data_IF_167427430686
#
_entry.id   IF_167427430686
#
_cell.length_a   1.000
_cell.length_b   1.000
_cell.length_c   1.000
_cell.angle_alpha   90.00
_cell.angle_beta   90.00
_cell.angle_gamma   90.00
#
_symmetry.space_group_name_H-M   'P 1'
#
loop_
_entity.id
_entity.type
_entity.pdbx_description
1 polymer ?
#
# COMPACT_ATOMS: atom_id res chain seq x y z
N UNK A 1 -1.01 -17.96 -2.58
CA UNK A 1 -2.19 -17.68 -1.64
C UNK A 1 -3.70 -17.99 -2.39
N UNK A 2 -3.94 -18.18 -3.46
CA UNK A 2 -5.10 -18.33 -4.02
C UNK A 2 -5.56 -19.87 -3.95
N UNK A 3 -4.42 -20.61 -4.23
CA UNK A 3 -4.32 -21.78 -4.80
C UNK A 3 -4.34 -22.63 -2.78
N UNK A 4 -3.92 -21.80 -2.09
CA UNK A 4 -3.94 -22.11 -0.28
C UNK A 4 -5.12 -22.10 0.05
N UNK A 5 -5.70 -20.92 -0.41
CA UNK A 5 -6.87 -20.44 0.81
C UNK A 5 -8.03 -20.84 -0.09
N UNK A 6 -8.27 -21.28 -1.49
CA UNK A 6 -9.53 -21.57 -2.16
C UNK A 6 -9.47 -23.10 -2.51
N UNK A 7 -8.28 -23.41 -3.05
CA UNK A 7 -8.54 -25.07 -3.15
C UNK A 7 -7.73 -26.31 -2.13
N UNK A 8 -6.65 -26.04 -1.47
CA UNK A 8 -6.30 -26.66 -0.09
C UNK A 8 -7.46 -26.22 1.13
N UNK A 9 -7.69 -24.32 1.35
CA UNK A 9 -8.72 -24.61 2.35
C UNK A 9 -8.69 -25.32 3.55
N UNK A 10 -9.10 -25.71 4.21
CA UNK A 10 -8.69 -26.63 5.52
C UNK A 10 -7.49 -27.41 5.27
N UNK A 11 -7.47 -27.91 4.49
CA UNK A 11 -6.01 -28.82 4.25
C UNK A 11 -4.64 -28.02 4.06
N UNK A 12 -4.85 -26.97 3.89
CA UNK A 12 -3.78 -26.05 3.60
C UNK A 12 -2.80 -25.95 5.27
N UNK A 13 -0.98 -26.10 5.37
CA UNK A 13 -0.85 -25.63 6.45
C UNK A 13 -1.18 -24.43 7.38
N UNK A 14 -1.31 -23.41 6.44
CA UNK A 14 -1.64 -22.15 6.33
C UNK A 14 -3.29 -21.90 6.76
N UNK A 15 -4.07 -22.66 7.12
CA UNK A 15 -5.53 -22.42 7.18
C UNK A 15 -5.84 -21.82 7.93
N UNK A 16 -5.34 -22.13 9.60
CA UNK A 16 -5.18 -21.12 10.75
C UNK A 16 -5.63 -19.67 10.55
N UNK A 17 -4.35 -19.41 9.82
CA UNK A 17 -4.00 -18.21 9.66
C UNK A 17 -5.06 -17.38 8.44
N UNK A 18 -5.04 -18.37 7.36
CA UNK A 18 -6.14 -17.55 6.34
C UNK A 18 -7.08 -17.69 6.57
N UNK A 19 -7.85 -18.12 7.13
CA UNK A 19 -9.29 -17.94 8.20
C UNK A 19 -9.68 -16.89 9.00
N UNK A 20 -8.19 -16.48 9.28
CA UNK A 20 -8.31 -14.71 10.09
C UNK A 20 -8.34 -13.58 8.73
N UNK A 21 -7.38 -13.70 7.55
CA UNK A 21 -7.56 -12.92 6.45
C UNK A 21 -9.18 -12.13 6.13
N UNK A 22 -9.43 -10.90 6.06
CA UNK A 22 -9.88 -10.35 5.70
C UNK A 22 -11.10 -11.24 4.95
N UNK A 23 -12.50 -10.80 4.27
CA UNK A 23 -12.94 -11.16 3.47
C UNK A 23 -13.25 -10.45 2.69
N UNK A 24 -13.94 -10.73 1.09
CA UNK A 24 -14.41 -9.75 0.09
C UNK A 24 -15.22 -8.51 0.96
N UNK A 25 -15.98 -8.66 1.69
CA UNK A 25 -17.17 -7.81 2.30
C UNK A 25 -16.35 -6.94 3.31
N UNK A 26 -15.52 -7.60 3.96
CA UNK A 26 -14.17 -6.58 5.06
C UNK A 26 -13.19 -5.84 4.45
N UNK A 27 -13.25 -5.78 3.02
CA UNK A 27 -12.50 -5.28 2.06
C UNK A 27 -13.29 -3.91 0.98
N UNK A 28 -14.08 -3.95 1.30
CA UNK A 28 -14.96 -3.06 0.23
C UNK A 28 -15.04 -1.76 0.31
N UNK A 29 -14.49 -0.86 2.08
CA UNK A 29 -13.99 -0.17 1.93
C UNK A 29 -12.48 0.50 1.14
N UNK A 30 -12.16 -0.91 0.75
CA UNK A 30 -10.43 -0.32 -0.27
C UNK A 30 -10.82 0.41 -1.35
N UNK A 31 -10.26 1.67 -2.18
CA UNK A 31 -10.89 1.43 -3.58
C UNK A 31 -10.77 1.17 -4.83
N UNK A 32 -9.92 -0.11 -4.11
CA UNK A 32 -9.50 -1.53 -5.66
C UNK A 32 -11.09 -1.99 -5.43
N UNK A 33 -11.76 -2.01 -4.80
CA UNK A 33 -12.91 -2.65 -4.91
C UNK A 33 -14.71 -1.51 -5.45
N UNK A 34 -14.12 -0.13 -5.30
CA UNK A 34 -14.85 0.64 -5.84
C UNK A 34 -15.38 1.00 -7.45
N UNK A 35 -16.81 1.27 -7.21
CA UNK A 35 -17.26 1.56 -8.65
C UNK A 35 -16.16 2.59 -9.23
N UNK A 36 -16.44 3.18 -10.85
CA UNK A 36 -15.73 4.28 -11.23
C UNK A 36 -16.58 5.92 -10.65
N UNK A 37 -18.01 5.42 -10.48
CA UNK A 37 -19.09 6.68 -9.86
C UNK A 37 -18.34 6.86 -8.44
N UNK A 38 -18.09 5.46 -7.55
CA UNK A 38 -17.72 5.91 -6.35
C UNK A 38 -16.73 6.96 -6.12
N UNK A 39 -15.33 6.24 -7.02
CA UNK A 39 -13.96 7.10 -7.19
C UNK A 39 -14.24 8.47 -7.78
N UNK A 40 -15.39 8.64 -8.41
CA UNK A 40 -15.43 10.40 -9.29
C UNK A 40 -15.90 10.78 -8.06
N UNK A 41 -17.09 10.43 -7.64
CA UNK A 41 -17.81 11.02 -6.36
C UNK A 41 -17.18 11.59 -5.28
N UNK A 42 -15.90 10.65 -4.48
CA UNK A 42 -15.69 10.76 -3.79
C UNK A 42 -14.23 11.44 -3.67
N UNK A 43 -13.66 11.25 -5.00
CA UNK A 43 -12.15 11.38 -5.06
C UNK A 43 -11.99 12.81 -5.94
N UNK A 44 -12.63 13.22 -6.93
CA UNK A 44 -12.82 14.40 -7.76
C UNK A 44 -12.79 15.47 -6.96
N UNK A 45 -12.03 16.55 -7.70
CA UNK A 45 -11.56 16.65 -8.44
C UNK A 45 -9.34 16.11 -7.76
N UNK A 46 -9.52 16.04 -6.72
CA UNK A 46 -8.39 15.66 -6.14
C UNK A 46 -7.57 14.27 -7.22
N UNK A 47 -5.97 14.46 -7.17
CA UNK A 47 -5.00 13.93 -7.52
C UNK A 47 -5.21 11.84 -6.92
N UNK A 48 -5.44 11.83 -5.94
CA UNK A 48 -6.12 10.15 -5.67
C UNK A 48 -6.99 9.78 -6.70
N UNK A 49 -7.81 10.21 -6.98
CA UNK A 49 -8.32 9.86 -8.18
C UNK A 49 -7.83 9.07 -9.51
N UNK A 50 -6.62 9.80 -9.72
CA UNK A 50 -5.98 9.53 -11.18
C UNK A 50 -4.91 8.16 -10.48
N UNK A 51 -4.49 7.90 -9.25
CA UNK A 51 -3.71 7.46 -9.07
C UNK A 51 -4.75 6.05 -8.38
N UNK A 52 -5.96 5.95 -7.58
CA UNK A 52 -6.62 4.84 -7.57
C UNK A 52 -7.33 4.08 -8.83
N UNK A 53 -7.72 5.28 -9.94
CA UNK A 53 -8.36 4.47 -11.02
C UNK A 53 -6.98 4.03 -12.07
N UNK A 54 -5.90 4.76 -12.16
CA UNK A 54 -4.46 3.71 -12.41
C UNK A 54 -4.24 2.54 -12.22
N UNK A 55 -3.73 2.62 -10.69
CA UNK A 55 -4.20 0.92 -10.10
C UNK A 55 -5.16 -0.24 -10.14
N UNK A 56 -6.18 0.16 -10.22
CA UNK A 56 -7.49 -0.46 -10.71
C UNK A 56 -7.21 -0.82 -11.62
N UNK A 57 -6.57 0.05 -13.19
CA UNK A 57 -6.65 -0.40 -14.48
C UNK A 57 -5.50 -1.64 -14.48
N UNK A 58 -4.68 -1.02 -13.54
CA UNK A 58 -3.35 -2.02 -13.57
C UNK A 58 -3.32 -3.34 -13.01
N UNK A 59 -4.26 -3.32 -12.09
CA UNK A 59 -4.41 -4.99 -11.61
C UNK A 59 -5.63 -5.89 -12.90
N UNK A 60 -6.50 -4.86 -13.00
CA UNK A 60 -7.09 -5.57 -14.48
C UNK A 60 -6.30 -6.03 -15.21
N UNK A 61 -5.50 -5.10 -15.53
CA UNK A 61 -4.54 -5.96 -17.03
C UNK A 61 -3.44 -6.84 -17.01
N UNK A 62 -3.08 -6.75 -15.33
CA UNK A 62 -2.19 -7.86 -14.62
C UNK A 62 -3.00 -9.07 -14.93
N UNK A 63 -4.01 -9.40 -14.39
CA UNK A 63 -4.88 -10.38 -14.27
C UNK A 63 -5.34 -11.08 -15.16
N UNK A 64 -5.66 -9.83 -16.62
CA UNK A 64 -5.93 -10.38 -18.17
C UNK A 64 -4.25 -11.01 -18.60
N UNK A 65 -3.33 -10.53 -18.28
CA UNK A 65 -2.03 -11.31 -19.08
C UNK A 65 -2.11 -12.45 -17.96
N UNK A 66 -2.28 -12.27 -16.57
CA UNK A 66 -1.52 -13.84 -16.10
C UNK A 66 -2.80 -14.97 -16.39
N UNK A 67 -4.12 -14.32 -16.35
CA UNK A 67 -5.22 -15.56 -16.92
C UNK A 67 -5.00 -16.08 -18.40
N UNK A 68 -3.74 -16.20 -19.42
CA UNK A 68 -3.23 -16.34 -20.54
C UNK A 68 -2.51 -17.39 -20.30
N UNK A 69 -1.85 -17.46 -19.20
CA UNK A 69 -0.48 -18.41 -19.00
C UNK A 69 -1.58 -20.07 -18.99
N UNK A 70 -1.03 -20.72 -19.28
CA UNK A 70 -2.04 -21.87 -19.21
C UNK A 70 -1.36 -22.77 -17.94
N UNK A 71 -0.28 -22.54 -17.62
CA UNK A 71 0.34 -23.43 -16.43
C UNK A 71 -0.31 -23.05 -15.22
N UNK A 72 -0.91 -22.20 -14.78
CA UNK A 72 -1.98 -22.32 -13.56
C UNK A 72 -2.84 -22.91 -13.69
N UNK A 73 -3.43 -23.28 -14.73
CA UNK A 73 -4.55 -24.07 -14.78
C UNK A 73 -4.43 -25.76 -14.53
N UNK A 74 -3.20 -26.02 -13.99
CA UNK A 74 -2.85 -27.13 -13.78
C UNK A 74 -2.51 -27.12 -12.38
N UNK A 75 -3.50 -25.81 -11.60
CA UNK A 75 -3.11 -25.90 -10.33
C UNK A 75 -4.00 -25.57 -9.24
N UNK A 76 -4.82 -24.62 -10.56
CA UNK A 76 -5.82 -23.73 -10.07
C UNK A 76 -6.99 -23.84 -11.50
N UNK A 77 -8.60 -24.70 -11.11
CA UNK A 77 -9.18 -24.20 -11.76
C UNK A 77 -9.48 -23.48 -12.25
N UNK A 78 -10.14 -23.18 -13.71
CA UNK A 78 -10.93 -21.85 -14.24
C UNK A 78 -11.87 -20.97 -13.42
N UNK A 79 -12.91 -22.01 -12.43
CA UNK A 79 -13.58 -21.06 -11.75
C UNK A 79 -13.68 -20.62 -10.66
N UNK A 80 -11.78 -21.31 -10.20
CA UNK A 80 -11.26 -20.45 -8.96
C UNK A 80 -10.29 -19.59 -9.41
N UNK A 81 -9.72 -19.50 -10.28
CA UNK A 81 -8.71 -18.16 -11.21
C UNK A 81 -9.58 -17.55 -11.52
N UNK A 82 -10.44 -16.74 -11.18
CA UNK A 82 -11.45 -15.72 -11.40
C UNK A 82 -10.31 -14.19 -11.13
N UNK A 83 -11.11 -12.88 -11.34
CA UNK A 83 -11.14 -11.72 -11.08
C UNK A 83 -11.12 -11.62 -9.93
N UNK A 84 -12.41 -11.55 -8.44
CA UNK A 84 -12.98 -11.35 -7.49
C UNK A 84 -11.37 -12.46 -6.31
N UNK A 85 -11.18 -13.73 -7.05
CA UNK A 85 -10.29 -14.11 -6.35
C UNK A 85 -8.80 -13.86 -6.32
N UNK A 86 -8.52 -12.83 -7.43
CA UNK A 86 -7.21 -12.04 -7.79
C UNK A 86 -7.45 -11.23 -7.35
N UNK A 87 -8.37 -10.62 -6.98
CA UNK A 87 -8.12 -8.80 -6.61
C UNK A 87 -7.86 -8.73 -4.96
N UNK A 88 -8.73 -10.00 -4.26
CA UNK A 88 -8.90 -10.03 -2.74
C UNK A 88 -7.27 -10.24 -2.69
N UNK A 89 -6.79 -11.88 -3.32
CA UNK A 89 -5.40 -11.89 -3.23
C UNK A 89 -4.11 -10.78 -3.75
N UNK A 90 -4.29 -9.91 -4.35
CA UNK A 90 -4.00 -8.54 -4.54
C UNK A 90 -3.82 -7.41 -3.10
N UNK A 91 -5.10 -7.52 -2.80
CA UNK A 91 -5.70 -6.49 -1.92
C UNK A 91 -4.90 -6.85 -0.54
N UNK A 92 -5.04 -7.99 -0.47
CA UNK A 92 -4.35 -9.09 0.94
C UNK A 92 -2.94 -8.96 0.82
N UNK A 93 -2.43 -9.19 -0.16
CA UNK A 93 -0.54 -8.77 0.05
C UNK A 93 -0.42 -7.57 -0.39
N UNK A 94 -1.40 -6.50 -0.69
CA UNK A 94 -1.28 -4.96 -0.65
C UNK A 94 -1.14 -4.69 0.56
N UNK A 95 -1.79 -5.24 1.39
CA UNK A 95 -2.30 -4.28 2.65
C UNK A 95 -1.36 -5.11 4.12
N UNK A 96 -1.58 -6.27 3.76
CA UNK A 96 -0.42 -7.00 5.06
C UNK A 96 0.77 -7.70 4.88
N UNK A 97 1.48 -7.53 3.51
CA UNK A 97 2.96 -7.86 3.53
C UNK A 97 3.44 -7.23 4.48
N UNK A 98 4.91 -8.03 4.62
CA UNK A 98 6.04 -7.71 5.19
C UNK A 98 7.30 -7.84 4.39
N UNK A 99 7.79 -7.09 4.20
CA UNK A 99 9.18 -6.56 3.09
C UNK A 99 10.44 -6.95 3.94
N UNK A 100 11.07 -8.05 3.52
CA UNK A 100 12.82 -8.04 4.23
C UNK A 100 13.34 -8.71 2.58
N UNK A 101 14.53 -8.41 2.78
CA UNK A 101 15.38 -8.65 1.49
C UNK A 101 15.38 -8.68 0.12
N UNK A 102 14.28 -7.81 -0.01
CA UNK A 102 13.95 -7.41 -1.19
C UNK A 102 12.52 -8.47 -1.27
N UNK A 103 12.27 -9.19 -0.60
CA UNK A 103 10.72 -9.84 -1.07
C UNK A 103 9.45 -9.84 -0.09
N UNK A 104 8.44 -10.17 -0.79
CA UNK A 104 7.21 -9.75 0.32
C UNK A 104 6.85 -10.85 0.38
N UNK A 105 6.33 -10.86 1.71
CA UNK A 105 5.77 -12.13 2.95
C UNK A 105 4.54 -12.05 3.38
N UNK A 106 4.00 -13.02 3.72
CA UNK A 106 2.69 -12.55 4.60
C UNK A 106 3.12 -13.37 5.43
N UNK A 107 3.11 -12.78 6.99
CA UNK A 107 3.71 -13.21 8.24
C UNK A 107 2.46 -13.39 9.38
N UNK A 108 2.25 -14.53 9.05
CA UNK A 108 1.26 -14.87 10.78
C UNK A 108 1.37 -14.25 11.74
N UNK A 109 0.46 -14.15 12.31
CA UNK A 109 0.53 -12.81 13.45
C UNK A 109 1.03 -11.67 13.17
N UNK A 110 2.14 -11.26 12.55
CA UNK A 110 2.90 -10.03 12.79
C UNK A 110 1.91 -9.41 11.76
N UNK A 111 1.10 -9.43 10.98
CA UNK A 111 0.35 -8.99 10.07
C UNK A 111 -0.80 -8.51 10.11
N UNK A 112 -1.20 -8.41 11.30
CA UNK A 112 -2.36 -8.41 12.28
C UNK A 112 -2.04 -7.29 13.34
N UNK A 113 -0.99 -6.37 13.58
CA UNK A 113 -0.71 -5.15 13.83
C UNK A 113 -1.28 -3.79 12.91
N UNK A 114 -1.92 -3.40 13.79
CA UNK A 114 -2.39 -2.10 13.04
C UNK A 114 -1.70 -0.80 13.11
N UNK A 115 -1.65 0.03 12.46
CA UNK A 115 -0.62 1.48 12.22
C UNK A 115 -1.14 2.67 12.56
N UNK A 116 -0.30 3.16 13.66
CA UNK A 116 -0.02 4.20 14.42
C UNK A 116 1.36 4.69 14.57
N UNK A 117 1.25 6.34 13.83
CA UNK A 117 2.64 7.00 14.05
C UNK A 117 2.87 7.48 15.73
N UNK A 118 3.58 7.36 15.92
CA UNK A 118 4.25 7.69 17.34
C UNK A 118 4.27 9.26 17.38
N UNK A 119 3.67 10.30 17.85
CA UNK A 119 4.00 11.31 18.38
C UNK A 119 5.43 11.82 18.84
N UNK A 120 5.85 10.98 19.80
CA UNK A 120 7.05 11.42 20.40
C UNK A 120 8.60 10.93 19.95
N UNK A 121 7.71 9.95 18.69
CA UNK A 121 9.15 9.01 17.75
C UNK A 121 8.72 8.78 16.59
N UNK A 122 7.85 9.51 15.82
CA UNK A 122 7.42 9.61 14.43
C UNK A 122 8.56 8.95 13.30
N UNK A 123 9.74 9.17 13.47
CA UNK A 123 10.91 8.77 12.62
C UNK A 123 11.21 7.35 13.16
N UNK A 124 10.43 6.43 14.06
CA UNK A 124 10.38 5.29 14.23
C UNK A 124 9.35 4.45 13.66
N UNK A 125 10.08 3.94 12.05
CA UNK A 125 9.66 3.18 11.60
C UNK A 125 9.72 1.84 11.76
N UNK A 126 8.77 0.63 11.89
CA UNK A 126 8.47 -0.40 11.63
C UNK A 126 9.99 -1.37 11.30
N UNK A 127 10.75 -2.44 11.47
CA UNK A 127 11.91 -2.93 10.91
C UNK A 127 11.43 -4.38 11.01
N UNK A 128 11.59 -4.90 9.79
CA UNK A 128 11.22 -6.95 10.24
C UNK A 128 13.34 -7.09 9.54
N UNK A 129 13.62 -7.51 10.86
CA UNK A 129 14.84 -8.13 10.37
C UNK A 129 15.01 -9.60 10.82
N UNK A 130 15.90 -10.34 9.58
CA UNK A 130 16.42 -11.83 9.86
C UNK A 130 17.14 -11.56 11.22
N UNK A 131 17.42 -12.58 12.22
CA UNK A 131 17.80 -12.98 13.21
C UNK A 131 19.13 -13.24 13.06
N UNK A 132 20.22 -13.87 13.96
CA UNK A 132 21.63 -13.80 13.67
C UNK A 132 21.77 -15.28 12.58
N UNK A 133 20.90 -16.62 12.82
CA UNK A 133 20.68 -17.58 12.35
C UNK A 133 19.93 -17.67 11.09
N UNK A 134 19.36 -16.46 10.36
CA UNK A 134 18.37 -16.56 9.57
C UNK A 134 16.86 -17.76 9.62
N UNK A 135 16.94 -17.65 10.56
CA UNK A 135 15.68 -18.82 11.12
C UNK A 135 14.33 -18.03 11.14
N UNK A 136 14.97 -16.82 11.93
CA UNK A 136 13.77 -16.13 12.22
C UNK A 136 13.46 -15.27 12.38
N UNK A 137 12.35 -13.98 11.39
CA UNK A 137 12.05 -12.41 11.28
C UNK A 137 11.71 -12.07 12.40
N UNK A 138 12.38 -11.00 13.28
CA UNK A 138 12.09 -10.27 14.39
C UNK A 138 11.76 -9.24 13.84
N UNK A 139 10.54 -8.48 14.49
CA UNK A 139 10.00 -7.67 14.88
C UNK A 139 9.53 -6.89 16.31
N UNK A 140 10.53 -5.50 16.53
CA UNK A 140 10.87 -5.35 18.17
C UNK A 140 10.02 -3.43 18.20
N UNK A 141 8.76 -3.90 19.26
CA UNK A 141 8.00 -2.58 19.71
C UNK A 141 8.70 -1.50 19.45
N UNK A 142 7.97 -0.65 19.23
CA UNK A 142 9.01 0.95 18.51
C UNK A 142 9.20 1.34 19.84
N UNK A 143 8.28 1.21 20.94
CA UNK A 143 8.32 1.46 22.20
C UNK A 143 7.85 0.60 23.45
N UNK A 144 7.60 1.30 24.75
CA UNK A 144 6.53 0.49 26.17
C UNK A 144 5.59 0.67 25.63
N UNK A 145 5.10 -0.43 25.72
CA UNK A 145 3.15 -0.63 25.59
C UNK A 145 3.01 -1.25 27.60
N UNK A 146 1.67 -0.52 27.93
CA UNK A 146 0.91 -0.74 28.92
C UNK A 146 0.79 -1.90 28.98
N UNK A 147 -0.30 -3.01 29.60
CA UNK A 147 -0.61 -3.93 29.74
C UNK A 147 -2.36 -3.89 29.22
N UNK A 148 -2.37 -4.32 28.27
CA UNK A 148 -3.88 -4.53 27.86
C UNK A 148 -3.78 -3.32 26.73
N UNK A 149 -2.70 -2.76 26.63
CA UNK A 149 -2.68 -1.62 25.48
C UNK A 149 -2.59 -2.32 24.14
N UNK A 150 -3.10 -1.89 23.33
CA UNK A 150 -3.27 -2.45 21.83
C UNK A 150 -1.46 -2.31 21.08
N UNK A 151 -0.92 -2.48 20.55
CA UNK A 151 0.17 -2.37 19.83
C UNK A 151 0.11 -1.82 18.67
N UNK A 152 0.96 -1.25 18.21
CA UNK A 152 1.45 -0.06 17.22
C UNK A 152 2.17 -0.31 16.40
N UNK A 153 2.17 -0.32 15.34
CA UNK A 153 3.43 -0.07 14.41
C UNK A 153 3.55 1.56 13.52
N UNK A 154 4.72 2.29 13.37
CA UNK A 154 4.84 3.33 12.25
C UNK A 154 5.08 2.28 10.97
N UNK A 155 4.49 2.44 10.26
CA UNK A 155 4.25 2.15 8.62
C UNK A 155 5.38 2.86 7.78
N UNK A 156 5.40 4.20 7.94
CA UNK A 156 6.77 5.05 7.70
C UNK A 156 5.83 5.27 6.23
N UNK A 157 4.61 5.58 5.65
CA UNK A 157 4.21 5.46 4.70
C UNK A 157 2.86 6.71 4.51
N UNK A 158 3.12 7.56 3.43
CA UNK A 158 2.33 8.83 2.84
C UNK A 158 0.22 8.31 3.10
N UNK A 159 -0.19 9.36 3.23
CA UNK A 159 -1.46 9.42 3.47
C UNK A 159 -2.35 8.61 2.10
N UNK A 160 -1.64 8.97 1.15
CA UNK A 160 -2.14 8.61 -0.19
C UNK A 160 -2.07 7.12 -0.81
N UNK A 161 -1.11 6.72 0.22
CA UNK A 161 -0.66 4.65 0.07
C UNK A 161 -1.47 3.97 1.18
N UNK A 162 -1.66 5.10 2.51
CA UNK A 162 -2.65 3.65 3.09
C UNK A 162 -3.64 4.04 2.69
N UNK A 163 -4.58 4.97 2.59
CA UNK A 163 -5.62 4.98 1.82
C UNK A 163 -6.06 4.15 0.31
N UNK A 164 -4.99 4.16 -0.15
CA UNK A 164 -4.97 3.26 -1.68
C UNK A 164 -5.06 2.00 -1.24
N UNK A 165 -3.81 1.61 -0.14
CA UNK A 165 -3.51 -0.30 -0.21
C UNK A 165 -3.76 -0.46 1.14
N UNK A 166 -4.32 0.25 2.25
CA UNK A 166 -4.87 -0.22 3.49
C UNK A 166 -6.16 0.26 4.17
N UNK A 167 -7.09 1.18 3.24
CA UNK A 167 -8.38 1.28 3.05
C UNK A 167 -8.77 2.69 5.08
N UNK A 168 -7.22 3.37 4.67
CA UNK A 168 -7.30 4.30 6.37
C UNK A 168 -6.22 5.71 6.04
N UNK A 169 -6.65 6.80 6.57
CA UNK A 169 -5.34 7.44 6.58
C UNK A 169 -5.49 7.44 7.74
N UNK A 170 -4.04 8.29 7.91
CA UNK A 170 -3.75 8.67 9.45
C UNK A 170 -4.48 10.53 9.84
N UNK A 171 -4.57 10.52 10.43
CA UNK A 171 -5.92 11.98 10.81
C UNK A 171 -5.11 12.61 11.61
N UNK A 172 -5.39 14.26 12.29
CA UNK A 172 -4.74 14.63 13.24
C UNK A 172 -5.90 14.52 15.07
N UNK A 173 -6.81 13.73 14.67
CA UNK A 173 -7.79 13.48 15.40
C UNK A 173 -7.23 12.17 16.16
N UNK A 174 -6.27 11.09 15.32
CA UNK A 174 -5.79 10.17 15.99
C UNK A 174 -4.93 10.10 17.12
N UNK A 175 -4.66 11.79 17.15
CA UNK A 175 -3.46 11.57 18.63
C UNK A 175 -4.13 13.27 19.44
N UNK A 176 -5.58 12.85 20.11
CA UNK A 176 -6.01 13.85 20.61
C UNK A 176 -5.68 14.62 21.73
N UNK A 177 -4.47 14.10 21.87
CA UNK A 177 -3.97 15.07 22.78
C UNK A 177 -2.47 15.85 22.32
N UNK A 178 -2.10 15.68 21.25
CA UNK A 178 -1.07 16.51 20.30
C UNK A 178 -1.38 17.30 19.40
N UNK A 179 -1.59 18.56 18.89
CA UNK A 179 -1.90 19.16 17.96
C UNK A 179 -0.90 18.87 16.68
N UNK A 180 -0.01 17.50 16.63
CA UNK A 180 0.74 17.57 15.34
C UNK A 180 -0.02 16.55 14.55
N UNK A 181 0.62 16.95 13.22
CA UNK A 181 -0.15 16.05 12.08
C UNK A 181 0.33 14.57 12.64
N UNK A 182 -0.75 14.24 12.29
CA UNK A 182 -0.70 12.34 12.49
C UNK A 182 0.34 11.69 11.80
N UNK A 183 0.29 12.28 10.52
CA UNK A 183 1.20 11.45 9.76
C UNK A 183 2.79 12.27 8.97
N UNK A 184 3.65 12.55 9.86
CA UNK A 184 4.83 12.78 9.65
C UNK A 184 5.48 12.86 8.36
N UNK A 185 5.42 11.58 7.50
CA UNK A 185 5.41 10.79 6.54
C UNK A 185 4.38 11.39 5.01
N UNK A 186 3.53 12.25 5.69
CA UNK A 186 2.73 12.84 4.25
C UNK A 186 3.34 13.74 3.47
N UNK A 187 2.57 13.59 1.93
CA UNK A 187 3.43 14.01 1.15
C UNK A 187 2.48 14.90 -0.08
N UNK A 188 2.73 16.36 -0.52
CA UNK A 188 2.47 16.90 -1.40
C UNK A 188 2.45 16.56 -2.38
N UNK A 189 1.27 16.36 -3.73
CA UNK A 189 1.56 15.88 -5.10
C UNK A 189 1.45 17.27 -5.39
N UNK A 190 2.58 18.00 -6.13
CA UNK A 190 2.26 18.94 -6.90
C UNK A 190 2.27 18.58 -8.72
N UNK A 191 0.96 19.19 -9.22
CA UNK A 191 0.81 19.01 -10.68
C UNK A 191 1.07 20.44 -11.28
N UNK A 192 2.09 20.40 -11.97
CA UNK A 192 2.58 21.50 -12.49
C UNK A 192 2.12 21.62 -14.12
N UNK A 193 1.69 22.71 -14.68
CA UNK A 193 0.93 22.88 -15.92
C UNK A 193 2.12 23.76 -16.40
N UNK A 194 3.27 23.44 -17.32
CA UNK A 194 4.12 24.50 -17.32
C UNK A 194 4.65 24.42 -18.80
N UNK A 195 4.53 25.74 -19.53
CA UNK A 195 4.84 25.85 -20.43
C UNK A 195 6.28 25.34 -21.11
N UNK A 196 6.76 25.01 -22.24
CA UNK A 196 7.98 24.68 -22.88
C UNK A 196 8.87 26.26 -22.52
N UNK A 197 8.40 27.17 -22.67
CA UNK A 197 9.33 28.58 -22.36
C UNK A 197 9.11 28.93 -21.17
N UNK A 198 8.57 28.54 -20.32
CA UNK A 198 8.17 29.11 -18.55
C UNK A 198 9.12 27.83 -17.91
N UNK A 199 9.56 26.75 -18.20
CA UNK A 199 10.41 25.78 -17.90
C UNK A 199 11.70 25.82 -17.95
N UNK A 200 12.15 26.84 -19.63
CA UNK A 200 13.74 27.13 -19.51
C UNK A 200 13.48 28.36 -18.58
N UNK A 201 12.80 28.94 -17.89
CA UNK A 201 13.36 30.38 -17.58
C UNK A 201 13.70 30.16 -16.07
N UNK A 202 13.08 28.69 -15.23
CA UNK A 202 13.49 28.71 -13.58
C UNK A 202 14.26 28.35 -13.22
N UNK A 203 15.34 29.28 -12.48
CA UNK A 203 16.52 28.87 -11.57
C UNK A 203 16.58 27.94 -10.93
N UNK A 204 17.03 26.81 -11.19
CA UNK A 204 16.74 25.71 -10.37
C UNK A 204 18.71 25.22 -9.89
N UNK A 205 18.99 25.52 -9.13
CA UNK A 205 20.33 25.04 -8.23
C UNK A 205 20.14 23.86 -7.29
N UNK A 206 18.61 23.18 -7.40
CA UNK A 206 18.80 22.19 -6.39
C UNK A 206 18.45 21.04 -7.25
N UNK A 207 19.34 19.68 -6.25
CA UNK A 207 19.77 18.54 -6.39
C UNK A 207 18.64 17.54 -7.12
N UNK A 208 17.61 17.78 -6.10
CA UNK A 208 16.06 17.55 -6.23
C UNK A 208 15.32 17.79 -7.59
N UNK A 209 15.90 18.81 -8.18
CA UNK A 209 15.54 19.32 -9.70
C UNK A 209 15.87 18.63 -10.81
N UNK A 210 17.31 18.32 -11.00
CA UNK A 210 18.49 17.63 -12.21
C UNK A 210 17.06 16.28 -12.51
N UNK A 211 16.66 15.26 -11.84
CA UNK A 211 15.30 14.34 -11.90
C UNK A 211 13.95 14.91 -12.39
N UNK A 212 13.66 16.08 -12.45
CA UNK A 212 12.88 17.00 -13.20
C UNK A 212 13.00 16.87 -14.41
N UNK A 213 13.93 17.78 -14.39
CA UNK A 213 14.52 17.89 -16.14
C UNK A 213 14.56 17.09 -17.19
N UNK A 214 15.11 15.93 -16.20
CA UNK A 214 15.02 14.50 -17.44
C UNK A 214 14.01 13.90 -17.76
N UNK A 215 12.34 14.15 -16.91
CA UNK A 215 11.66 13.62 -17.28
C UNK A 215 10.99 14.38 -18.00
N UNK A 216 10.87 15.86 -17.58
CA UNK A 216 10.14 17.32 -18.78
C UNK A 216 10.66 16.96 -20.17
N UNK A 217 11.37 16.81 -20.56
CA UNK A 217 12.66 16.40 -22.13
C UNK A 217 11.66 15.53 -22.57
N UNK A 218 10.73 14.90 -22.30
CA UNK A 218 9.77 13.94 -23.09
C UNK A 218 8.15 14.38 -23.12
N UNK A 219 7.62 15.22 -21.90
CA UNK A 219 6.66 15.67 -21.73
C UNK A 219 6.03 16.71 -21.43
N UNK A 220 4.55 17.77 -21.70
CA UNK A 220 4.32 18.61 -21.55
C UNK A 220 3.79 18.95 -19.48
N UNK A 221 3.88 17.77 -19.13
CA UNK A 221 3.17 17.47 -17.79
C UNK A 221 4.38 17.42 -17.01
N UNK A 222 4.71 17.59 -15.69
CA UNK A 222 5.48 17.34 -14.89
C UNK A 222 4.69 17.08 -13.90
N UNK A 223 5.29 16.38 -12.77
CA UNK A 223 4.59 15.93 -11.69
C UNK A 223 5.92 15.67 -10.44
N UNK A 224 5.61 16.84 -9.41
CA UNK A 224 6.46 16.49 -8.07
C UNK A 224 5.95 16.00 -7.09
N UNK A 225 6.85 15.27 -6.25
CA UNK A 225 6.30 14.37 -5.07
C UNK A 225 7.17 14.52 -4.18
N UNK A 226 7.05 15.92 -3.07
CA UNK A 226 8.00 16.82 -1.79
C UNK A 226 6.91 15.53 -0.95
N UNK A 227 7.85 14.94 0.19
CA UNK A 227 7.43 14.53 1.61
C UNK A 227 7.98 15.61 2.46
N UNK A 228 7.25 15.96 3.59
CA UNK A 228 8.05 16.74 4.23
C UNK A 228 8.98 16.31 5.68
#
# INVERSE_FOLDING_TARGET
LIYEKFILKSESLFFPYLALLPTDDDLLDLPIYWSIEEINERLSPSYSKTLVSYYQEKVIKSFEFVSKINEIYNYIPDHIFNFDNYRWATAILDSRSIWWNGNRHLVPMLDFINCKEDSDYPNRIHSTNLDDTQSFVITRAAKDFKTNEQIFENYGQPNYIYFQYHGFTLTSNDDELTNNPANSHDCVHYEFIITKDEGMKINFNDRIVKTIIEKLKFRSRAMLTTCL
#
